data_IF_310061592575
#
_entry.id   IF_310061592575
#
_cell.length_a   1.000
_cell.length_b   1.000
_cell.length_c   1.000
_cell.angle_alpha   90.00
_cell.angle_beta   90.00
_cell.angle_gamma   90.00
#
_symmetry.space_group_name_H-M   'P 1'
#
loop_
_entity.id
_entity.type
_entity.pdbx_description
1 polymer ?
#
# COMPACT_ATOMS: atom_id res chain seq x y z
N UNK A 1 20.65 3.76 16.48
CA UNK A 1 19.87 4.03 16.52
C UNK A 1 19.24 4.32 17.44
N UNK A 2 18.41 5.21 18.38
CA UNK A 2 17.74 5.05 19.66
C UNK A 2 16.32 6.03 19.51
N UNK A 3 16.43 7.16 18.74
CA UNK A 3 15.37 8.20 18.37
C UNK A 3 15.97 8.84 17.10
N UNK A 4 14.58 9.59 16.45
CA UNK A 4 14.98 10.52 15.03
C UNK A 4 15.25 11.72 15.53
N UNK A 5 16.51 11.88 16.01
CA UNK A 5 16.92 13.42 16.96
C UNK A 5 18.79 12.98 16.12
N UNK A 6 18.78 13.58 14.99
CA UNK A 6 20.32 13.72 14.72
C UNK A 6 21.69 13.99 16.26
N UNK A 7 22.01 13.18 16.32
CA UNK A 7 23.58 13.57 17.38
C UNK A 7 22.73 13.25 18.85
N UNK A 8 21.56 12.79 18.75
CA UNK A 8 21.17 12.39 20.28
C UNK A 8 20.10 11.52 20.34
N UNK A 9 19.30 11.03 19.32
CA UNK A 9 18.79 9.52 18.86
C UNK A 9 19.46 8.81 17.89
N UNK A 10 20.39 9.52 16.95
CA UNK A 10 21.23 8.44 15.82
C UNK A 10 22.26 9.56 15.90
N UNK A 11 23.15 8.79 15.62
CA UNK A 11 24.84 8.97 14.82
C UNK A 11 24.46 9.75 13.85
N UNK A 12 25.06 10.65 13.25
CA UNK A 12 25.22 11.41 12.01
C UNK A 12 26.30 12.13 12.03
N UNK A 13 27.40 11.46 10.43
CA UNK A 13 28.50 12.13 10.15
C UNK A 13 28.08 13.39 9.40
N UNK A 14 28.66 14.76 9.92
CA UNK A 14 28.37 15.38 9.20
C UNK A 14 30.05 15.85 8.12
N UNK A 15 30.11 15.93 6.82
CA UNK A 15 31.23 16.15 6.66
C UNK A 15 30.57 17.76 5.20
N UNK A 16 32.41 18.45 5.32
CA UNK A 16 32.37 19.43 4.43
C UNK A 16 33.47 19.16 2.99
N UNK A 17 33.26 18.31 2.84
CA UNK A 17 34.20 17.45 1.81
C UNK A 17 33.82 16.27 0.99
N UNK A 18 34.18 16.08 0.00
CA UNK A 18 34.26 14.77 -0.79
C UNK A 18 34.23 13.74 -0.11
N UNK A 19 32.97 13.01 0.17
CA UNK A 19 32.93 11.94 0.58
C UNK A 19 33.15 10.32 -0.52
N UNK A 20 33.95 9.61 -0.32
CA UNK A 20 34.28 8.42 -1.01
C UNK A 20 33.62 7.39 0.11
N UNK A 21 32.42 6.31 -0.48
CA UNK A 21 31.85 5.29 0.25
C UNK A 21 32.40 4.02 -0.74
N UNK A 22 33.13 4.16 -1.73
CA UNK A 22 33.79 3.01 -2.42
C UNK A 22 34.10 1.63 -1.66
N UNK A 23 33.27 0.65 -1.73
CA UNK A 23 33.61 -0.53 -0.97
C UNK A 23 33.57 -0.27 0.70
N UNK A 24 33.46 0.44 1.06
CA UNK A 24 32.96 1.00 2.60
C UNK A 24 31.18 0.13 3.19
N UNK A 25 31.62 -0.36 4.28
CA UNK A 25 30.46 -1.40 4.83
C UNK A 25 29.66 -0.47 5.55
N UNK A 26 28.13 -0.62 5.31
CA UNK A 26 27.29 0.32 6.33
C UNK A 26 26.64 -0.72 7.64
N UNK A 27 26.95 -0.39 8.42
CA UNK A 27 26.13 -1.58 9.82
C UNK A 27 25.94 -0.03 11.01
N UNK A 28 24.80 -1.20 11.27
CA UNK A 28 24.12 -0.21 12.41
C UNK A 28 23.19 -0.92 13.28
N UNK A 29 22.38 -0.84 14.42
CA UNK A 29 21.34 -1.10 15.30
C UNK A 29 20.82 -0.37 15.25
N UNK A 30 19.19 -1.11 15.52
CA UNK A 30 18.15 -0.30 16.09
C UNK A 30 17.54 -0.84 17.10
N UNK A 31 17.65 0.18 18.19
CA UNK A 31 17.15 0.11 19.97
C UNK A 31 15.40 0.39 19.81
N UNK A 32 14.92 1.17 18.28
CA UNK A 32 13.21 1.41 18.69
C UNK A 32 12.85 1.05 17.19
N UNK A 33 11.69 0.77 17.28
CA UNK A 33 10.81 0.76 15.96
C UNK A 33 10.56 2.47 15.18
N UNK A 34 11.31 2.47 14.24
CA UNK A 34 10.74 4.03 13.76
C UNK A 34 9.38 4.06 13.36
N UNK A 35 8.63 5.14 13.26
CA UNK A 35 7.61 5.66 12.81
C UNK A 35 7.69 5.33 11.05
N UNK A 36 6.69 4.96 10.61
CA UNK A 36 6.49 4.20 9.06
C UNK A 36 6.59 5.90 8.14
N UNK A 37 8.21 6.01 7.25
CA UNK A 37 8.06 7.17 6.79
C UNK A 37 9.40 7.86 7.45
N UNK A 38 9.52 7.38 8.34
CA UNK A 38 10.93 8.25 9.17
C UNK A 38 12.08 8.27 8.07
N UNK A 39 13.04 9.29 8.16
CA UNK A 39 14.27 9.17 7.33
C UNK A 39 15.35 9.97 8.31
N UNK A 40 16.51 9.06 8.11
CA UNK A 40 17.95 9.33 8.65
C UNK A 40 18.81 9.52 7.74
N UNK A 41 19.29 10.77 7.97
CA UNK A 41 20.27 11.45 7.62
C UNK A 41 21.65 11.09 8.02
N UNK A 42 22.46 9.90 7.60
CA UNK A 42 23.53 9.15 8.22
C UNK A 42 25.19 9.99 7.53
N UNK A 43 24.47 10.59 6.32
CA UNK A 43 25.85 11.47 6.15
C UNK A 43 25.00 12.71 5.58
N UNK A 44 25.45 14.29 6.59
CA UNK A 44 25.09 15.10 6.03
C UNK A 44 26.51 15.96 5.67
N UNK A 45 25.89 15.88 4.19
CA UNK A 45 27.39 16.40 3.13
C UNK A 45 27.15 18.59 2.81
N UNK A 46 27.21 18.66 3.81
CA UNK A 46 26.93 20.24 4.00
C UNK A 46 27.51 20.92 2.77
N UNK A 47 28.54 20.91 1.66
CA UNK A 47 29.01 21.36 0.68
C UNK A 47 28.57 20.69 -0.42
N UNK A 48 29.25 21.33 -1.59
CA UNK A 48 28.15 21.11 -3.08
C UNK A 48 28.81 20.31 -3.50
N UNK A 49 29.85 19.34 -2.89
CA UNK A 49 30.62 17.94 -3.25
C UNK A 49 30.20 17.28 -3.42
N UNK A 50 29.73 15.91 -4.18
CA UNK A 50 29.21 15.09 -4.90
C UNK A 50 29.90 13.82 -3.74
N UNK A 51 28.78 12.91 -3.61
CA UNK A 51 29.16 11.87 -3.08
C UNK A 51 29.58 10.89 -4.03
N UNK A 52 30.81 9.68 -3.97
CA UNK A 52 31.76 9.07 -4.99
C UNK A 52 31.35 7.73 -4.38
N UNK A 53 30.74 7.16 -5.30
CA UNK A 53 30.25 5.34 -5.19
C UNK A 53 29.45 5.37 -4.13
N UNK A 54 29.06 3.98 -4.01
CA UNK A 54 28.05 3.81 -2.62
C UNK A 54 29.26 2.37 -1.83
N UNK A 55 28.45 2.42 -0.57
CA UNK A 55 28.42 1.11 0.23
C UNK A 55 28.07 0.18 -0.68
N UNK A 56 29.25 -0.76 0.05
CA UNK A 56 29.55 -2.24 -1.10
C UNK A 56 28.02 -2.63 -0.69
N UNK A 57 27.59 -3.01 -2.09
CA UNK A 57 26.17 -3.85 -2.33
C UNK A 57 24.78 -3.64 -2.25
N UNK A 58 25.08 -1.64 -1.77
CA UNK A 58 24.40 -0.85 -1.85
C UNK A 58 23.88 0.07 -2.59
N UNK A 59 23.43 -0.18 -4.03
CA UNK A 59 23.34 1.01 -5.06
C UNK A 59 22.04 1.90 -4.98
N UNK A 60 21.71 2.94 -5.40
CA UNK A 60 20.49 3.74 -4.87
C UNK A 60 19.03 3.16 -4.57
N UNK A 61 18.74 2.99 -3.95
CA UNK A 61 17.47 2.78 -3.50
C UNK A 61 17.63 1.20 -3.01
N UNK A 62 18.48 0.64 -2.70
CA UNK A 62 18.94 -0.19 -2.32
C UNK A 62 18.16 -0.48 -0.55
N UNK A 63 17.68 -1.48 -0.66
CA UNK A 63 17.41 -2.19 0.84
C UNK A 63 18.17 -2.20 2.16
N UNK A 64 18.21 -1.86 2.73
CA UNK A 64 19.57 -2.06 3.97
C UNK A 64 18.52 -2.41 5.69
N UNK A 65 19.17 -3.65 6.16
CA UNK A 65 18.51 -4.67 7.14
C UNK A 65 18.90 -4.47 8.30
N UNK A 66 18.40 -2.95 9.11
CA UNK A 66 19.26 -3.11 10.56
C UNK A 66 18.54 -3.81 11.60
N UNK A 67 18.51 -4.69 12.45
CA UNK A 67 18.05 -4.87 13.56
C UNK A 67 16.72 -5.87 12.77
N UNK A 68 16.65 -6.35 11.43
CA UNK A 68 15.30 -6.63 11.29
C UNK A 68 14.78 -5.83 10.46
N UNK A 69 14.39 -4.14 10.30
CA UNK A 69 13.93 -3.74 9.91
C UNK A 69 14.55 -2.98 8.42
N UNK A 70 13.73 -3.24 7.70
CA UNK A 70 13.96 -2.50 6.54
C UNK A 70 13.77 -1.13 5.93
N UNK A 71 15.12 -0.30 5.36
CA UNK A 71 15.31 0.70 4.97
C UNK A 71 15.70 0.85 3.78
N UNK A 72 15.04 2.33 2.91
CA UNK A 72 16.10 2.16 1.70
C UNK A 72 16.98 3.46 1.45
N UNK A 73 17.79 3.64 0.76
CA UNK A 73 19.13 3.97 0.98
C UNK A 73 19.02 5.06 -0.58
N UNK A 74 19.06 6.16 0.17
CA UNK A 74 19.74 7.10 -0.87
C UNK A 74 20.94 7.83 -0.87
N UNK A 75 21.57 8.29 -1.98
CA UNK A 75 22.78 8.69 -2.09
C UNK A 75 22.55 10.69 -2.13
N UNK A 76 21.34 10.79 -3.09
CA UNK A 76 21.16 12.18 -3.09
C UNK A 76 20.20 12.58 -2.13
N UNK A 77 19.49 12.17 -0.96
CA UNK A 77 19.06 12.70 -0.36
C UNK A 77 19.08 14.05 0.77
N UNK A 78 18.57 14.45 1.39
CA UNK A 78 18.75 15.44 1.73
C UNK A 78 18.57 16.92 1.23
N UNK A 79 19.79 17.23 1.45
CA UNK A 79 20.10 18.59 0.18
C UNK A 79 20.43 18.41 -1.39
N UNK A 80 20.55 16.91 -1.92
CA UNK A 80 20.38 16.27 -2.90
C UNK A 80 22.36 15.60 -2.90
N UNK A 81 22.95 15.75 -1.94
CA UNK A 81 24.12 14.67 -1.66
C UNK A 81 24.16 14.18 -0.35
N UNK A 82 23.18 14.32 0.01
CA UNK A 82 23.18 13.55 1.59
C UNK A 82 23.28 11.82 1.18
N UNK A 83 23.50 11.06 2.68
CA UNK A 83 23.10 9.86 2.31
C UNK A 83 22.02 9.95 3.52
N UNK A 84 21.33 8.97 3.31
CA UNK A 84 19.80 8.96 3.90
C UNK A 84 18.79 7.97 3.76
N UNK A 85 19.01 7.18 5.12
CA UNK A 85 17.92 5.41 5.50
C UNK A 85 16.41 6.72 5.35
N UNK A 86 15.89 5.49 4.39
CA UNK A 86 13.94 6.20 4.74
C UNK A 86 13.64 4.71 5.34
N UNK A 87 12.88 4.88 6.59
CA UNK A 87 12.06 3.42 6.82
C UNK A 87 11.11 2.91 5.75
N UNK A 88 11.27 1.60 5.31
CA UNK A 88 10.33 0.98 4.74
C UNK A 88 8.87 1.35 5.09
N UNK A 89 8.38 1.29 3.99
CA UNK A 89 6.60 1.37 3.84
C UNK A 89 5.71 1.28 3.02
N UNK A 90 4.45 0.46 3.27
CA UNK A 90 3.85 0.82 2.27
C UNK A 90 3.37 1.42 1.61
N UNK A 91 3.03 1.35 -0.05
CA UNK A 91 2.31 2.32 -0.64
C UNK A 91 1.55 2.14 -1.50
N UNK A 92 -0.56 1.87 -1.07
CA UNK A 92 -1.15 1.66 -1.70
C UNK A 92 -1.68 2.62 -2.63
N UNK A 93 -1.84 2.65 -3.57
CA UNK A 93 -2.83 3.42 -4.84
C UNK A 93 -3.96 2.36 -5.21
N UNK A 94 -5.36 3.05 -5.40
CA UNK A 94 -5.72 2.14 -5.62
C UNK A 94 -6.67 2.79 -6.96
N UNK A 95 -6.36 2.23 -8.12
CA UNK A 95 -7.56 2.16 -9.53
C UNK A 95 -9.00 1.67 -9.69
N UNK A 96 -10.29 2.35 -9.71
CA UNK A 96 -11.29 2.07 -9.81
C UNK A 96 -11.24 1.98 -11.57
N UNK A 97 -12.39 0.92 -12.16
CA UNK A 97 -12.81 1.39 -13.22
C UNK A 97 -14.30 0.23 -13.32
N UNK A 98 -15.30 0.85 -13.98
CA UNK A 98 -16.50 0.43 -14.54
C UNK A 98 -16.52 0.17 -15.75
N UNK A 99 -17.06 -1.04 -16.15
CA UNK A 99 -17.72 -1.42 -17.63
C UNK A 99 -19.09 -2.25 -17.46
N UNK A 100 -19.92 -1.57 -18.44
CA UNK A 100 -19.27 -0.46 -19.23
C UNK A 100 -19.37 0.62 -19.35
N UNK A 101 -18.65 1.73 -19.75
CA UNK A 101 -17.99 2.55 -19.79
C UNK A 101 -19.31 3.70 -20.29
N UNK A 102 -19.44 5.42 -19.13
CA UNK A 102 -20.13 6.33 -19.75
C UNK A 102 -21.43 6.00 -19.30
N UNK A 103 -22.63 5.98 -19.96
CA UNK A 103 -24.09 7.06 -19.89
C UNK A 103 -24.27 5.03 -19.72
N UNK A 104 -25.17 4.38 -19.06
CA UNK A 104 -25.92 3.57 -19.20
C UNK A 104 -27.45 3.35 -18.91
N UNK A 105 -28.17 2.45 -19.58
CA UNK A 105 -29.67 3.03 -18.91
C UNK A 105 -30.00 1.38 -17.62
N UNK A 106 -31.50 2.32 -17.44
CA UNK A 106 -31.56 1.47 -16.12
C UNK A 106 -32.00 -0.12 -16.68
N UNK A 107 -31.48 -1.04 -15.56
CA UNK A 107 -31.32 -2.63 -15.75
C UNK A 107 -29.82 -3.14 -15.99
N UNK A 108 -28.90 -1.84 -16.87
CA UNK A 108 -28.19 -2.78 -17.47
C UNK A 108 -27.30 -2.93 -15.99
N UNK A 109 -26.16 -3.74 -16.18
CA UNK A 109 -25.46 -4.32 -15.13
C UNK A 109 -23.82 -4.18 -15.32
N UNK A 110 -23.30 -2.90 -14.64
CA UNK A 110 -22.12 -2.91 -14.43
C UNK A 110 -21.18 -3.41 -13.78
N UNK A 111 -19.87 -3.85 -13.67
CA UNK A 111 -18.71 -4.54 -13.47
C UNK A 111 -18.33 -3.52 -13.24
N UNK A 112 -17.65 -3.25 -11.76
CA UNK A 112 -16.87 -2.78 -10.86
C UNK A 112 -14.93 -3.63 -11.12
N UNK A 113 -14.45 -2.58 -10.83
CA UNK A 113 -13.06 -3.63 -10.44
C UNK A 113 -12.29 -2.43 -9.96
N UNK A 114 -12.13 -2.67 -8.92
CA UNK A 114 -10.97 -2.06 -7.97
C UNK A 114 -9.58 -2.80 -7.91
N UNK A 115 -8.64 -2.32 -8.28
CA UNK A 115 -7.11 -2.89 -8.40
C UNK A 115 -6.31 -1.67 -7.58
N UNK A 116 -5.73 -2.55 -6.47
CA UNK A 116 -4.82 -2.49 -5.36
C UNK A 116 -3.21 -2.57 -5.63
N UNK A 117 -2.32 -1.85 -5.92
CA UNK A 117 -1.01 -1.74 -5.95
C UNK A 117 -0.25 -1.19 -4.98
N UNK A 118 0.65 -2.34 -4.23
CA UNK A 118 1.63 -1.46 -3.67
C UNK A 118 3.10 -1.28 -4.25
N UNK A 119 3.39 0.00 -4.01
CA UNK A 119 3.96 1.01 -4.88
C UNK A 119 5.06 1.23 -3.93
N UNK A 120 4.88 0.63 -2.49
CA UNK A 120 5.87 0.72 -1.48
C UNK A 120 7.02 -0.01 -1.62
N UNK A 121 8.05 0.09 -0.24
CA UNK A 121 9.09 -0.83 -0.31
C UNK A 121 8.84 -1.47 0.77
N UNK A 122 7.52 -1.72 1.53
CA UNK A 122 7.18 -3.13 2.29
C UNK A 122 5.46 -3.53 2.02
N UNK A 123 5.91 -4.52 2.88
CA UNK A 123 4.81 -5.36 2.66
C UNK A 123 3.22 -4.47 3.24
N UNK A 124 2.40 -4.63 2.21
CA UNK A 124 0.90 -3.81 2.84
C UNK A 124 0.10 -4.85 3.49
N UNK A 125 0.00 -4.89 5.31
CA UNK A 125 -0.44 -5.68 6.10
C UNK A 125 -1.81 -4.71 6.21
N UNK A 126 -2.97 -5.57 6.83
CA UNK A 126 -3.82 -5.28 7.24
C UNK A 126 -5.21 -4.20 6.44
N UNK A 127 -4.48 -4.75 4.99
CA UNK A 127 -5.38 -4.25 4.20
C UNK A 127 -7.37 -4.33 4.30
N UNK A 128 -7.72 -3.14 4.13
CA UNK A 128 -9.26 -3.48 3.92
C UNK A 128 -9.54 -2.09 3.17
N UNK A 129 -10.53 -2.78 2.13
CA UNK A 129 -11.12 -2.10 0.82
C UNK A 129 -12.48 -2.13 1.27
N UNK A 130 -13.03 -0.86 1.57
CA UNK A 130 -14.81 -0.89 1.21
C UNK A 130 -15.08 0.18 -0.23
N UNK A 131 -16.02 -1.25 -0.40
CA UNK A 131 -16.92 -0.07 -1.86
C UNK A 131 -18.14 0.31 -1.06
N UNK A 132 -18.77 1.29 -1.38
CA UNK A 132 -20.15 1.96 -0.84
C UNK A 132 -21.14 1.77 -2.59
N UNK A 133 -22.04 0.95 -2.44
CA UNK A 133 -22.66 0.53 -3.50
C UNK A 133 -23.53 2.43 -3.47
N UNK A 134 -24.28 3.03 -4.78
CA UNK A 134 -24.27 3.77 -5.05
C UNK A 134 -26.63 3.35 -4.93
N UNK A 135 -27.24 4.12 -3.98
CA UNK A 135 -28.74 3.70 -3.90
C UNK A 135 -29.19 3.88 -5.25
N UNK A 136 -28.95 4.44 -6.41
CA UNK A 136 -29.26 3.79 -7.53
C UNK A 136 -28.63 2.66 -8.26
N UNK A 137 -27.91 1.62 -7.80
CA UNK A 137 -27.62 0.32 -8.09
C UNK A 137 -28.28 -0.51 -7.27
N UNK A 138 -28.66 -1.97 -7.80
CA UNK A 138 -28.73 -2.92 -7.15
C UNK A 138 -28.01 -3.79 -6.65
N UNK A 139 -26.89 -4.56 -6.15
CA UNK A 139 -26.08 -5.67 -5.83
C UNK A 139 -26.29 -7.26 -6.85
N UNK A 140 -25.55 -7.48 -7.36
CA UNK A 140 -25.92 -8.83 -8.01
C UNK A 140 -25.38 -9.97 -6.75
N UNK A 141 -26.20 -11.02 -6.96
CA UNK A 141 -25.94 -12.04 -6.22
C UNK A 141 -24.65 -12.78 -7.37
N UNK A 142 -23.54 -13.13 -6.11
CA UNK A 142 -22.47 -13.96 -6.46
C UNK A 142 -21.84 -13.22 -7.49
N UNK A 143 -21.88 -12.25 -7.56
CA UNK A 143 -20.76 -11.61 -8.34
C UNK A 143 -19.06 -11.21 -7.77
N UNK A 144 -19.24 -11.38 -6.71
CA UNK A 144 -18.13 -10.65 -5.68
C UNK A 144 -17.07 -11.76 -5.84
N UNK A 145 -15.72 -11.40 -7.15
CA UNK A 145 -14.44 -12.14 -7.74
C UNK A 145 -13.17 -11.19 -7.52
N UNK A 146 -12.34 -11.90 -6.88
CA UNK A 146 -10.66 -11.28 -6.85
C UNK A 146 -9.78 -12.31 -7.83
N UNK A 147 -8.95 -11.62 -7.97
CA UNK A 147 -7.33 -11.77 -8.51
C UNK A 147 -6.27 -11.31 -7.57
N UNK A 148 -6.06 -12.40 -7.01
CA UNK A 148 -4.96 -12.15 -5.74
C UNK A 148 -3.53 -12.65 -6.13
N UNK A 149 -2.22 -11.90 -5.74
CA UNK A 149 -0.92 -12.61 -5.66
C UNK A 149 -0.87 -14.14 -5.01
N UNK A 150 -0.01 -14.76 -5.43
CA UNK A 150 0.02 -15.71 -4.55
C UNK A 150 -0.08 -15.76 -2.65
N UNK A 151 -0.43 -16.55 -2.09
CA UNK A 151 0.04 -16.51 -0.85
C UNK A 151 -1.01 -15.76 -0.29
N UNK A 152 -2.05 -14.37 -0.87
CA UNK A 152 -2.61 -13.62 -0.47
C UNK A 152 -4.39 -14.96 -0.61
N UNK A 153 -4.79 -13.53 0.66
CA UNK A 153 -6.78 -14.15 0.66
C UNK A 153 -6.87 -12.90 1.15
N UNK A 154 -8.38 -13.06 0.86
CA UNK A 154 -9.78 -12.11 1.23
C UNK A 154 -10.37 -12.60 2.11
N UNK A 155 -11.41 -11.92 2.99
CA UNK A 155 -12.20 -12.31 3.75
C UNK A 155 -13.55 -11.32 3.14
N UNK A 156 -14.72 -11.72 2.32
CA UNK A 156 -15.34 -10.58 1.81
C UNK A 156 -16.78 -10.67 3.20
N UNK A 157 -17.07 -9.25 3.09
CA UNK A 157 -18.37 -9.14 4.27
C UNK A 157 -19.14 -7.99 3.53
N UNK A 158 -20.28 -7.87 4.07
CA UNK A 158 -21.28 -6.99 3.14
C UNK A 158 -22.24 -6.31 4.72
N UNK A 159 -22.89 -4.87 4.23
CA UNK A 159 -23.45 -4.37 5.32
C UNK A 159 -24.58 -3.87 4.46
N UNK A 160 -26.01 -3.48 5.15
CA UNK A 160 -26.65 -2.92 4.85
C UNK A 160 -27.29 -1.97 5.53
N UNK A 161 -26.53 -1.49 6.49
CA UNK A 161 -26.60 -0.35 7.67
C UNK A 161 -25.46 0.50 7.73
N UNK A 162 -24.69 0.82 6.31
CA UNK A 162 -23.69 1.89 6.10
C UNK A 162 -22.42 1.21 6.59
N UNK A 163 -22.14 0.35 6.84
CA UNK A 163 -20.57 -0.21 7.60
C UNK A 163 -21.00 -0.19 9.24
N UNK A 164 -21.71 -0.38 9.43
CA UNK A 164 -22.11 -0.07 11.43
C UNK A 164 -21.93 -1.20 11.85
N UNK A 165 -22.39 -2.36 10.77
CA UNK A 165 -22.22 -3.66 10.90
C UNK A 165 -21.92 -4.70 9.69
N UNK A 166 -21.09 -6.02 9.80
CA UNK A 166 -20.63 -6.50 8.74
C UNK A 166 -21.42 -7.99 8.95
N UNK A 167 -22.66 -8.03 9.41
CA UNK A 167 -22.92 -9.31 9.36
C UNK A 167 -24.33 -9.54 8.43
N UNK A 168 -24.44 -8.66 7.08
CA UNK A 168 -25.45 -9.17 6.36
C UNK A 168 -25.03 -10.17 5.46
N UNK A 169 -26.12 -10.79 5.32
CA UNK A 169 -25.87 -12.22 4.75
C UNK A 169 -26.94 -11.70 3.26
N UNK A 170 -26.10 -11.26 1.98
CA UNK A 170 -27.56 -11.06 0.78
C UNK A 170 -28.15 -12.13 0.61
N UNK A 171 -28.99 -11.50 0.34
CA UNK A 171 -30.42 -12.80 -0.65
C UNK A 171 -30.49 -12.34 -1.67
N UNK A 172 -31.25 -13.15 -2.60
CA UNK A 172 -32.22 -12.94 -3.42
C UNK A 172 -33.61 -12.57 -3.72
N UNK A 173 -33.66 -11.23 -3.67
CA UNK A 173 -35.28 -10.37 -3.67
C UNK A 173 -34.97 -9.19 -2.66
N UNK A 174 -33.60 -9.64 -1.34
CA UNK A 174 -33.41 -8.65 -0.68
C UNK A 174 -34.41 -7.25 -0.70
N UNK A 175 -34.36 -6.60 0.23
CA UNK A 175 -35.20 -4.94 -0.07
C UNK A 175 -36.06 -5.03 -1.55
N UNK A 176 -37.14 -5.89 -2.02
CA UNK A 176 -37.59 -5.90 -2.97
C UNK A 176 -36.82 -5.45 -4.50
N UNK A 177 -35.67 -6.44 -4.15
CA UNK A 177 -35.05 -6.47 -5.45
C UNK A 177 -35.54 -7.70 -6.46
N UNK A 178 -35.27 -7.77 -8.02
CA UNK A 178 -35.31 -8.30 -8.60
C UNK A 178 -34.84 -10.08 -8.02
N UNK A 179 -35.69 -10.74 -8.89
CA UNK A 179 -34.36 -12.01 -8.50
C UNK A 179 -32.99 -12.19 -8.92
N UNK A 180 -31.72 -12.85 -8.22
CA UNK A 180 -30.61 -12.56 -8.77
C UNK A 180 -30.34 -11.71 -8.12
N UNK A 181 -30.96 -10.00 -7.33
CA UNK A 181 -30.18 -8.90 -7.10
C UNK A 181 -30.31 -8.97 -5.35
N UNK A 182 -29.82 -7.99 -4.97
CA UNK A 182 -30.28 -7.57 -3.33
C UNK A 182 -29.83 -5.70 -3.31
N UNK A 183 -30.93 -5.70 -2.87
CA UNK A 183 -31.33 -3.69 -2.34
C UNK A 183 -30.89 -3.27 -0.93
N UNK A 184 -30.54 -4.34 -0.20
CA UNK A 184 -30.66 -4.06 1.03
C UNK A 184 -28.68 -4.01 1.29
N UNK A 185 -28.07 -4.76 0.59
CA UNK A 185 -26.51 -4.41 0.34
C UNK A 185 -26.45 -2.83 -0.13
N UNK A 186 -25.40 -2.10 0.65
CA UNK A 186 -24.94 -0.91 0.47
C UNK A 186 -23.73 -0.81 0.70
N UNK A 187 -22.50 -1.65 1.42
CA UNK A 187 -21.55 -2.24 1.38
C UNK A 187 -20.94 -3.48 1.03
N UNK A 188 -19.80 -3.56 0.11
CA UNK A 188 -19.08 -4.54 0.13
C UNK A 188 -17.48 -4.47 1.06
N UNK A 189 -17.22 -5.48 1.75
CA UNK A 189 -15.91 -5.14 2.37
C UNK A 189 -14.94 -6.40 2.22
N UNK A 190 -13.87 -6.34 1.63
CA UNK A 190 -12.70 -6.84 1.69
C UNK A 190 -11.55 -6.60 2.55
N UNK A 191 -11.16 -7.66 3.17
CA UNK A 191 -10.33 -7.69 4.54
C UNK A 191 -9.25 -8.98 4.09
N UNK A 192 -8.27 -8.38 3.99
CA UNK A 192 -6.62 -9.35 3.24
C UNK A 192 -6.13 -9.91 4.69
N UNK A 193 -6.42 -11.11 4.57
CA UNK A 193 -5.32 -11.59 5.43
C UNK A 193 -4.03 -11.72 5.56
N UNK A 194 -3.51 -11.50 4.69
CA UNK A 194 -1.95 -11.50 4.43
C UNK A 194 -1.56 -10.25 3.39
N UNK A 195 -0.12 -10.01 3.83
CA UNK A 195 0.25 -8.71 3.06
C UNK A 195 0.38 -8.93 1.34
N UNK A 196 0.16 -8.02 1.24
CA UNK A 196 0.86 -7.45 -0.23
C UNK A 196 1.86 -7.01 -0.35
N UNK A 197 3.05 -7.77 -1.24
CA UNK A 197 4.07 -7.36 -1.38
C UNK A 197 4.64 -6.61 -2.14
N UNK A 198 5.63 -5.68 -1.89
CA UNK A 198 5.86 -4.30 -3.03
C UNK A 198 6.78 -4.73 -3.70
N UNK A 199 6.74 -6.09 -4.38
CA UNK A 199 8.24 -6.29 -5.54
C UNK A 199 6.81 -7.26 -6.63
N UNK A 200 6.47 -7.04 -7.89
CA UNK A 200 6.20 -7.16 -8.78
C UNK A 200 6.64 -8.76 -9.50
N UNK A 201 5.68 -9.69 -9.84
CA UNK A 201 4.30 -9.47 -10.22
C UNK A 201 3.23 -9.35 -8.71
N UNK A 202 3.92 -9.57 -7.46
CA UNK A 202 3.25 -10.06 -6.38
C UNK A 202 2.70 -8.79 -5.72
N UNK A 203 2.99 -7.26 -6.38
CA UNK A 203 2.72 -6.35 -5.94
C UNK A 203 0.51 -5.53 -5.93
N UNK A 204 0.28 -6.12 -7.23
CA UNK A 204 -0.72 -6.20 -7.09
C UNK A 204 -1.94 -6.78 -7.26
N UNK A 205 -3.10 -6.55 -6.98
CA UNK A 205 -4.58 -7.43 -6.14
C UNK A 205 -5.83 -6.83 -7.13
N UNK A 206 -6.47 -7.59 -7.26
CA UNK A 206 -7.91 -7.17 -8.42
C UNK A 206 -8.93 -7.64 -7.45
N UNK A 207 -9.78 -6.69 -6.87
CA UNK A 207 -11.25 -7.07 -6.63
C UNK A 207 -12.92 -6.85 -7.47
N UNK A 208 -13.46 -7.70 -7.76
CA UNK A 208 -14.57 -7.61 -8.41
C UNK A 208 -16.21 -7.62 -7.94
N UNK A 209 -17.07 -6.86 -8.30
CA UNK A 209 -18.23 -6.96 -8.09
C UNK A 209 -19.14 -6.46 -9.15
N UNK A 210 -20.29 -6.58 -9.30
CA UNK A 210 -21.56 -6.12 -10.71
C UNK A 210 -22.56 -5.94 -9.75
N UNK A 211 -23.66 -4.36 -9.92
CA UNK A 211 -24.30 -3.76 -9.45
C UNK A 211 -25.08 -3.63 -10.74
N UNK A 212 -26.48 -4.02 -10.94
CA UNK A 212 -27.31 -3.33 -11.82
C UNK A 212 -28.13 -1.70 -11.54
N UNK A 213 -27.89 -1.39 -12.47
CA UNK A 213 -28.42 0.49 -12.73
C UNK A 213 -30.25 -0.09 -12.38
N UNK A 214 -30.88 0.49 -11.75
CA UNK A 214 -32.30 0.44 -10.99
C UNK A 214 -33.01 1.49 -12.03
#
# INVERSE_FOLDING_TARGET
>A
MNGTTAGSGYDQLSVTGTVNLTGAALSGTMGFSPPTGTTFTIINNDGADAIVGTFAGLPEGATVVLSGQSFTISYVGGTGNDVVLGAARPNLTLSNTVAPAGTSPPGTDLTYTVTITNNGSDNATSIVVVDTLAPTVQFKMGSVTNTLPPGVSVVVAYSNNGGSTWTYVPASGACSAPAGYDRCVNRVRWTFQNPVSPTAPNNTATLRLIAQIR
#
